data_IF_187695492749
#
_entry.id   IF_187695492749
#
_cell.length_a   1.000
_cell.length_b   1.000
_cell.length_c   1.000
_cell.angle_alpha   90.00
_cell.angle_beta   90.00
_cell.angle_gamma   90.00
#
_symmetry.space_group_name_H-M   'P 1'
#
loop_
_entity.id
_entity.type
_entity.pdbx_description
1 polymer ?
#
# COMPACT_ATOMS: atom_id res chain seq x y z
N UNK A 1 13.95 13.57 2.30
CA UNK A 1 12.90 13.08 2.60
C UNK A 1 12.96 12.04 3.52
N UNK A 2 11.90 12.50 5.11
CA UNK A 2 12.05 11.36 5.98
C UNK A 2 10.32 10.44 5.58
N UNK A 3 10.57 9.41 5.37
CA UNK A 3 9.25 8.71 4.94
C UNK A 3 8.73 8.18 6.46
N UNK A 4 7.05 9.15 6.35
CA UNK A 4 6.28 8.59 7.66
C UNK A 4 6.82 6.75 7.98
N UNK A 5 6.63 6.49 9.14
CA UNK A 5 6.95 4.73 9.89
C UNK A 5 5.64 4.06 9.50
N UNK A 6 4.24 4.43 9.19
CA UNK A 6 3.31 3.99 9.17
C UNK A 6 3.23 3.65 7.13
N UNK A 7 3.77 4.27 6.24
CA UNK A 7 4.19 4.18 4.92
C UNK A 7 5.48 3.23 5.23
N UNK A 8 6.50 2.99 5.99
CA UNK A 8 7.12 1.99 5.42
C UNK A 8 7.33 1.17 6.16
N UNK A 9 6.34 0.60 7.39
CA UNK A 9 5.11 -0.42 7.76
C UNK A 9 4.12 -1.42 6.91
N UNK A 10 3.86 -0.55 6.23
CA UNK A 10 2.68 -0.85 5.26
C UNK A 10 3.30 -1.13 3.57
N UNK A 11 4.92 -0.53 3.54
CA UNK A 11 5.38 -1.13 2.49
C UNK A 11 6.28 -2.47 2.87
N UNK A 12 6.45 -2.71 3.77
CA UNK A 12 7.31 -3.54 4.75
C UNK A 12 6.22 -4.75 4.26
N UNK A 13 4.96 -5.15 4.85
CA UNK A 13 4.20 -5.98 4.63
C UNK A 13 3.42 -6.52 3.39
N UNK A 14 3.45 -5.57 2.47
CA UNK A 14 3.08 -5.67 0.94
C UNK A 14 4.33 -6.65 0.66
N UNK A 15 5.72 -6.49 0.77
CA UNK A 15 6.74 -6.55 0.41
C UNK A 15 6.66 -8.64 0.84
N UNK A 16 6.53 -8.77 2.65
CA UNK A 16 6.30 -10.15 3.37
C UNK A 16 4.98 -10.68 2.49
N UNK A 17 4.46 -10.46 2.17
CA UNK A 17 3.20 -10.74 1.55
C UNK A 17 3.52 -10.79 -0.02
N UNK A 18 4.23 -10.55 -0.77
CA UNK A 18 4.72 -10.67 -2.24
C UNK A 18 3.56 -10.27 -3.46
N UNK A 19 2.75 -9.31 -2.63
CA UNK A 19 2.46 -8.12 -3.74
C UNK A 19 3.17 -7.20 -4.20
N UNK A 20 2.17 -7.18 -5.53
CA UNK A 20 2.97 -6.25 -6.72
C UNK A 20 2.43 -5.22 -6.77
N UNK A 21 3.15 -4.11 -6.65
CA UNK A 21 2.74 -2.94 -6.51
C UNK A 21 3.66 -1.35 -7.03
N UNK A 22 2.69 -0.70 -7.62
CA UNK A 22 3.84 0.77 -7.75
C UNK A 22 3.26 1.84 -6.86
N UNK A 23 4.33 2.67 -6.33
CA UNK A 23 4.05 4.06 -5.51
C UNK A 23 3.82 5.31 -6.85
N UNK A 24 2.39 5.65 -6.72
CA UNK A 24 1.97 6.90 -7.60
C UNK A 24 2.13 8.20 -7.30
N UNK A 25 1.08 9.06 -7.82
CA UNK A 25 0.67 10.34 -7.39
C UNK A 25 1.88 11.24 -6.46
N UNK A 26 1.42 12.15 -5.68
CA UNK A 26 1.81 12.84 -5.16
C UNK A 26 3.79 12.57 -4.47
N UNK A 27 3.77 11.24 -4.03
CA UNK A 27 4.92 10.68 -3.60
C UNK A 27 5.87 10.50 -5.05
N UNK A 28 5.29 9.44 -5.76
CA UNK A 28 6.56 9.82 -7.31
C UNK A 28 6.41 10.85 -8.09
N UNK A 29 5.95 11.63 -7.99
CA UNK A 29 6.23 13.12 -8.66
C UNK A 29 7.05 13.64 -7.60
N UNK A 30 7.35 13.49 -6.50
CA UNK A 30 8.53 14.64 -5.28
C UNK A 30 9.71 13.88 -5.93
N UNK A 31 9.56 12.32 -5.51
CA UNK A 31 10.93 11.77 -5.64
C UNK A 31 11.26 12.30 -7.34
N UNK A 32 10.76 12.25 -8.58
CA UNK A 32 10.68 12.43 -9.76
C UNK A 32 11.53 13.39 -10.33
N UNK A 33 11.37 14.69 -9.63
CA UNK A 33 11.59 16.03 -9.59
C UNK A 33 11.01 17.00 -9.45
N UNK A 34 9.56 16.59 -9.14
CA UNK A 34 8.45 17.91 -9.33
C UNK A 34 7.97 17.88 -7.65
N UNK A 35 8.90 18.61 -6.93
CA UNK A 35 8.35 18.22 -5.24
C UNK A 35 7.14 19.02 -5.42
N UNK A 36 5.86 18.09 -5.00
CA UNK A 36 4.65 18.30 -4.51
C UNK A 36 3.96 18.27 -3.22
N UNK A 37 3.60 18.90 -2.23
CA UNK A 37 3.28 18.37 -0.89
C UNK A 37 1.86 17.57 -0.74
N UNK A 38 2.29 16.32 0.21
CA UNK A 38 1.33 15.58 -0.32
C UNK A 38 1.40 15.10 1.51
N UNK A 39 -0.48 14.42 1.48
CA UNK A 39 -0.32 13.94 3.21
C UNK A 39 -0.32 12.38 2.99
N UNK A 40 -0.69 12.27 1.97
CA UNK A 40 -0.51 10.33 1.54
C UNK A 40 -0.23 9.66 0.77
N UNK A 41 0.04 8.39 0.47
CA UNK A 41 0.41 7.78 -0.12
C UNK A 41 -0.04 7.16 -1.12
N UNK A 42 -0.19 6.94 -2.16
CA UNK A 42 -0.65 6.38 -2.96
C UNK A 42 -0.48 4.92 -3.73
N UNK A 43 -1.06 3.84 -3.50
CA UNK A 43 -0.55 2.36 -4.09
C UNK A 43 -1.47 2.06 -5.02
N UNK A 44 -0.96 1.95 -6.28
CA UNK A 44 -1.38 0.68 -7.32
C UNK A 44 -0.87 -0.44 -7.07
N UNK A 45 -1.98 -1.34 -6.80
CA UNK A 45 -1.96 -2.54 -6.63
C UNK A 45 -1.87 -3.65 -7.88
N UNK A 46 -1.34 -4.39 -8.25
CA UNK A 46 -1.39 -5.68 -9.17
C UNK A 46 -2.58 -6.47 -8.24
N UNK A 47 -3.48 -6.86 -8.97
CA UNK A 47 -4.75 -7.45 -8.56
C UNK A 47 -5.45 -8.55 -9.09
N UNK A 48 -5.07 -9.93 -9.42
CA UNK A 48 -6.25 -10.83 -9.87
C UNK A 48 -7.18 -11.55 -8.54
N UNK A 49 -7.71 -12.05 -9.12
CA UNK A 49 -8.61 -12.94 -8.17
C UNK A 49 -8.26 -13.77 -6.95
N UNK A 50 -7.00 -14.28 -7.16
CA UNK A 50 -5.83 -14.90 -6.53
C UNK A 50 -5.23 -14.10 -5.49
N UNK A 51 -4.70 -12.92 -6.07
CA UNK A 51 -3.80 -11.99 -5.54
C UNK A 51 -4.68 -11.31 -4.24
N UNK A 52 -5.69 -10.77 -5.01
CA UNK A 52 -6.86 -9.80 -3.84
C UNK A 52 -6.91 -10.60 -2.44
N UNK A 53 -7.05 -11.76 -1.90
CA UNK A 53 -6.82 -11.74 -0.99
C UNK A 53 -5.72 -11.59 0.12
N UNK A 54 -4.71 -11.26 -0.50
CA UNK A 54 -3.32 -11.12 -0.16
C UNK A 54 -3.06 -9.53 0.46
N UNK A 55 -4.02 -9.08 -0.33
CA UNK A 55 -4.43 -7.53 0.16
C UNK A 55 -5.21 -7.31 1.51
N UNK A 56 -5.92 -7.97 1.83
CA UNK A 56 -6.47 -8.21 2.73
C UNK A 56 -6.18 -8.65 4.22
N UNK A 57 -5.10 -9.87 3.73
CA UNK A 57 -3.87 -10.33 4.84
C UNK A 57 -3.15 -8.99 5.11
N UNK A 58 -2.40 -8.53 4.01
CA UNK A 58 -1.33 -7.36 4.43
C UNK A 58 -2.51 -5.96 5.03
N UNK A 59 -3.49 -5.99 5.05
CA UNK A 59 -3.94 -5.01 5.82
C UNK A 59 -4.62 -5.45 7.07
N UNK A 60 -4.82 -6.72 7.18
CA UNK A 60 -5.20 -7.58 8.58
C UNK A 60 -3.78 -7.16 9.60
N UNK A 61 -2.77 -7.42 8.72
CA UNK A 61 -1.75 -7.68 9.38
C UNK A 61 -0.93 -6.18 9.80
N UNK A 62 -1.28 -4.89 8.94
CA UNK A 62 -1.12 -3.83 9.32
C UNK A 62 -1.82 -3.22 10.64
N UNK A 63 -2.96 -3.68 10.87
CA UNK A 63 -3.53 -3.15 12.20
C UNK A 63 -5.35 -3.18 11.62
N UNK A 64 -6.00 -3.08 10.54
CA UNK A 64 -7.21 -3.30 10.16
C UNK A 64 -7.58 -4.48 9.90
N UNK A 65 -7.16 -5.36 10.77
CA UNK A 65 -8.13 -6.54 11.04
C UNK A 65 -9.59 -6.65 11.96
N UNK A 66 -9.95 -4.98 12.43
CA UNK A 66 -11.39 -4.81 12.85
C UNK A 66 -12.38 -4.47 12.50
N UNK A 67 -11.96 -4.29 10.84
CA UNK A 67 -12.85 -3.75 10.12
C UNK A 67 -13.67 -4.67 9.34
N UNK A 68 -13.04 -5.87 9.47
CA UNK A 68 -13.80 -7.09 9.31
C UNK A 68 -14.15 -7.33 7.27
N UNK A 69 -12.65 -6.63 6.81
CA UNK A 69 -12.92 -6.90 5.39
C UNK A 69 -12.86 -8.17 4.86
N UNK A 70 -13.49 -8.24 3.45
CA UNK A 70 -13.49 -9.29 2.99
C UNK A 70 -14.14 -9.11 1.31
N UNK A 71 -13.79 -9.98 0.45
CA UNK A 71 -14.39 -10.48 -1.23
C UNK A 71 -15.48 -10.08 -1.24
N UNK A 72 -16.08 -9.81 -2.01
CA UNK A 72 -17.14 -9.44 -2.69
C UNK A 72 -17.36 -10.61 -3.31
N UNK A 73 -17.95 -11.60 -3.62
CA UNK A 73 -18.38 -12.93 -4.19
C UNK A 73 -19.13 -12.07 -5.76
#
# INVERSE_FOLDING_TARGET
MILNQDFKEYIQWLNEHNVEYLIVGGFALAIHGYPRFTQDIDFWVWTDRGKAVKILEVLADFGFSSLNLGSRN
#
